data_IF_171510433036
#
_entry.id   IF_171510433036
#
_cell.length_a   1.000
_cell.length_b   1.000
_cell.length_c   1.000
_cell.angle_alpha   90.00
_cell.angle_beta   90.00
_cell.angle_gamma   90.00
#
_symmetry.space_group_name_H-M   'P 1'
#
loop_
_entity.id
_entity.type
_entity.pdbx_description
1 polymer ?
#
# COMPACT_ATOMS: atom_id res chain seq x y z
N UNK A 1 -23.85 5.11 2.95
CA UNK A 1 -22.08 4.75 3.03
C UNK A 1 -22.34 3.53 2.88
N UNK A 2 -21.51 2.51 2.10
CA UNK A 2 -21.95 1.10 1.76
C UNK A 2 -20.21 0.88 2.32
N UNK A 3 -19.85 -0.71 2.53
CA UNK A 3 -18.44 -1.01 2.98
C UNK A 3 -18.50 -2.23 2.09
N UNK A 4 -17.63 -2.95 1.31
CA UNK A 4 -17.02 -3.62 1.07
C UNK A 4 -15.78 -4.26 1.35
N UNK A 5 -15.85 -5.20 2.60
CA UNK A 5 -14.40 -6.22 3.48
C UNK A 5 -13.77 -6.38 2.30
N UNK A 6 -12.50 -5.88 2.23
CA UNK A 6 -11.42 -6.92 1.52
C UNK A 6 -10.29 -7.47 1.76
N UNK A 7 -9.50 -8.28 1.49
CA UNK A 7 -8.11 -8.48 2.09
C UNK A 7 -7.18 -8.05 2.46
N UNK A 8 -6.53 -8.25 3.92
CA UNK A 8 -5.73 -7.81 3.93
C UNK A 8 -4.10 -8.29 3.08
N UNK A 9 -3.08 -8.22 3.81
CA UNK A 9 -1.52 -8.30 2.65
C UNK A 9 -1.37 -9.91 2.69
N UNK A 10 -1.27 -10.49 3.77
CA UNK A 10 -1.31 -11.73 3.79
C UNK A 10 -2.34 -13.23 3.25
N UNK A 11 -3.85 -11.96 2.62
CA UNK A 11 -4.65 -13.18 2.78
C UNK A 11 -5.39 -12.72 0.95
N UNK A 12 -3.86 -12.21 0.33
CA UNK A 12 -3.94 -11.86 -1.54
C UNK A 12 -2.41 -12.03 -1.80
N UNK A 13 -2.75 -12.34 -3.20
CA UNK A 13 -1.30 -12.62 -4.18
C UNK A 13 -1.34 -11.13 -4.56
N UNK A 14 -0.15 -10.29 -4.02
CA UNK A 14 -0.41 -8.47 -4.32
C UNK A 14 0.91 -8.14 -4.54
N UNK A 15 0.84 -7.48 -5.60
CA UNK A 15 2.16 -6.72 -6.37
C UNK A 15 2.52 -5.62 -5.90
N UNK A 16 3.84 -5.32 -5.11
CA UNK A 16 3.71 -4.44 -4.14
C UNK A 16 5.17 -3.90 -4.87
N UNK A 17 5.39 -2.46 -4.62
CA UNK A 17 6.94 -1.41 -5.23
C UNK A 17 7.30 -1.18 -3.69
N UNK A 18 8.24 -1.37 -3.70
CA UNK A 18 9.05 -0.50 -2.37
C UNK A 18 9.28 0.81 -2.70
N UNK A 19 10.50 1.81 -1.90
CA UNK A 19 10.87 3.38 -2.27
C UNK A 19 12.02 3.06 -3.26
N UNK A 20 12.83 1.60 -3.19
CA UNK A 20 13.79 2.05 -4.79
C UNK A 20 12.97 1.73 -5.58
N UNK A 21 11.87 1.14 -6.05
CA UNK A 21 11.42 0.94 -7.19
C UNK A 21 11.56 -0.60 -7.89
N UNK A 22 12.28 -1.95 -6.53
CA UNK A 22 11.62 -2.63 -6.73
C UNK A 22 10.31 -3.19 -6.89
N UNK A 23 9.73 -4.46 -7.75
CA UNK A 23 8.72 -5.07 -7.77
C UNK A 23 8.67 -6.12 -6.81
N UNK A 24 8.14 -6.27 -6.06
CA UNK A 24 7.68 -7.79 -5.16
C UNK A 24 6.47 -8.81 -5.41
N UNK A 25 6.48 -9.57 -5.22
CA UNK A 25 5.65 -10.54 -5.37
C UNK A 25 4.80 -10.94 -3.36
N UNK A 26 3.73 -10.82 -3.26
CA UNK A 26 3.47 -11.29 -1.49
C UNK A 26 2.40 -12.63 -2.24
N UNK A 27 2.53 -13.60 -1.37
CA UNK A 27 2.04 -14.61 -1.51
C UNK A 27 0.42 -14.81 -0.75
N UNK A 28 -0.27 -15.03 -1.25
CA UNK A 28 -1.72 -15.88 0.12
C UNK A 28 -0.82 -16.71 0.99
N UNK A 29 -1.09 -16.49 2.39
CA UNK A 29 -0.65 -17.11 3.68
C UNK A 29 -1.83 -18.05 3.99
N UNK A 30 -2.98 -17.11 4.22
CA UNK A 30 -4.27 -17.61 4.41
C UNK A 30 -5.51 -17.16 3.53
N UNK A 31 -6.71 -17.06 4.02
CA UNK A 31 -7.83 -17.01 2.89
C UNK A 31 -8.55 -15.51 3.30
N UNK A 32 -9.05 -14.81 3.55
CA UNK A 32 -9.68 -13.34 3.85
C UNK A 32 -10.44 -14.12 4.84
N UNK A 33 -11.28 -13.63 6.08
CA UNK A 33 -11.84 -14.01 6.97
C UNK A 33 -13.72 -13.75 6.60
N UNK A 34 -14.58 -14.70 6.41
CA UNK A 34 -15.86 -14.17 6.66
C UNK A 34 -15.97 -14.12 5.39
N UNK A 35 -16.72 -12.86 4.94
CA UNK A 35 -17.53 -12.92 2.84
C UNK A 35 -16.17 -12.09 2.60
N UNK A 36 -14.79 -11.37 3.75
CA UNK A 36 -13.85 -10.42 2.66
C UNK A 36 -13.32 -11.41 1.06
N UNK A 37 -13.12 -10.52 0.00
CA UNK A 37 -12.93 -10.74 -1.14
C UNK A 37 -11.28 -10.05 -1.24
N UNK A 38 -10.56 -10.95 -2.31
CA UNK A 38 -9.70 -9.97 -3.00
C UNK A 38 -9.32 -8.33 -3.48
N UNK A 39 -9.04 -7.43 -3.11
CA UNK A 39 -9.61 -6.35 -3.35
C UNK A 39 -9.80 -5.78 -5.34
N UNK A 40 -9.03 -6.99 -6.31
CA UNK A 40 -9.27 -6.49 -7.65
C UNK A 40 -10.46 -7.47 -7.84
N UNK A 41 -11.03 -8.55 -7.29
CA UNK A 41 -12.47 -9.02 -7.09
C UNK A 41 -13.67 -8.37 -7.10
N UNK A 42 -13.55 -7.58 -5.99
CA UNK A 42 -14.28 -6.59 -5.55
C UNK A 42 -14.32 -5.69 -6.83
N UNK A 43 -13.89 -4.81 -6.88
CA UNK A 43 -13.60 -3.88 -8.08
C UNK A 43 -13.93 -4.61 -9.45
N UNK A 44 -14.02 -5.67 -9.68
CA UNK A 44 -14.47 -6.29 -10.97
C UNK A 44 -15.73 -6.73 -11.17
N UNK A 45 -16.07 -7.23 -10.14
CA UNK A 45 -17.55 -7.59 -9.38
C UNK A 45 -18.60 -6.14 -9.54
N UNK A 46 -18.05 -4.95 -9.24
CA UNK A 46 -18.52 -3.59 -9.03
C UNK A 46 -18.65 -3.18 -10.53
N UNK A 47 -17.83 -3.43 -11.00
CA UNK A 47 -17.46 -3.26 -12.32
C UNK A 47 -18.84 -3.14 -13.49
N UNK A 48 -19.02 -4.67 -13.33
CA UNK A 48 -20.60 -4.88 -14.00
C UNK A 48 -21.35 -4.43 -13.54
N UNK A 49 -22.13 -4.49 -11.94
CA UNK A 49 -22.92 -3.64 -11.52
C UNK A 49 -22.92 -2.24 -11.86
N UNK A 50 -21.75 -1.94 -12.33
CA UNK A 50 -22.09 -0.27 -13.13
C UNK A 50 -22.39 -0.47 -14.46
N UNK A 51 -22.38 -1.68 -15.26
CA UNK A 51 -22.08 -1.60 -16.55
C UNK A 51 -21.00 -1.34 -17.27
N UNK A 52 -19.96 -1.22 -16.56
CA UNK A 52 -18.69 -0.66 -16.84
C UNK A 52 -17.40 -2.17 -16.95
N UNK A 53 -18.05 -3.35 -17.19
CA UNK A 53 -17.13 -4.32 -17.00
C UNK A 53 -16.03 -4.10 -17.34
N UNK A 54 -14.49 -4.32 -16.17
CA UNK A 54 -13.25 -4.22 -16.25
C UNK A 54 -12.65 -5.72 -17.38
N UNK A 55 -11.90 -5.50 -18.38
CA UNK A 55 -11.85 -6.70 -19.03
C UNK A 55 -10.75 -7.74 -18.77
N UNK A 56 -10.63 -8.26 -17.17
CA UNK A 56 -10.57 -9.46 -16.82
C UNK A 56 -11.16 -10.21 -15.95
N UNK A 57 -11.15 -11.53 -15.71
CA UNK A 57 -12.05 -12.32 -14.58
C UNK A 57 -11.08 -13.04 -13.98
N UNK A 58 -9.94 -13.02 -13.94
CA UNK A 58 -8.86 -13.33 -13.38
C UNK A 58 -7.50 -12.73 -12.86
N UNK A 59 -6.76 -13.12 -11.64
CA UNK A 59 -5.74 -12.33 -11.42
C UNK A 59 -5.03 -12.28 -12.30
N UNK A 60 -4.38 -13.61 -13.39
CA UNK A 60 -3.64 -13.55 -14.19
C UNK A 60 -3.52 -12.40 -15.48
N UNK A 61 -5.09 -12.34 -15.11
CA UNK A 61 -5.53 -11.07 -16.50
C UNK A 61 -5.85 -9.61 -16.05
N UNK A 62 -5.74 -9.51 -15.02
CA UNK A 62 -5.25 -8.29 -14.65
C UNK A 62 -3.95 -8.15 -14.65
N UNK A 63 -3.16 -9.38 -14.26
CA UNK A 63 -1.78 -8.54 -14.24
C UNK A 63 -1.20 -8.72 -15.38
N UNK A 64 -1.75 -9.05 -16.65
CA UNK A 64 -1.34 -9.48 -18.17
C UNK A 64 -1.54 -7.87 -18.86
N UNK A 65 -2.57 -7.39 -18.40
CA UNK A 65 -3.24 -5.98 -18.53
C UNK A 65 -2.00 -4.82 -17.64
N UNK A 66 -1.80 -4.76 -16.60
CA UNK A 66 -0.80 -4.36 -15.84
C UNK A 66 0.79 -4.12 -16.34
N UNK A 67 0.96 -5.61 -17.01
CA UNK A 67 1.95 -5.51 -17.53
C UNK A 67 2.48 -4.87 -18.86
N UNK A 68 1.22 -5.07 -19.72
CA UNK A 68 1.14 -4.42 -20.69
C UNK A 68 1.43 -3.18 -20.83
N UNK A 69 0.49 -2.48 -20.04
CA UNK A 69 0.61 -0.66 -19.54
C UNK A 69 1.86 -0.36 -19.18
N UNK A 70 2.24 -1.26 -18.12
CA UNK A 70 3.24 -0.57 -17.14
C UNK A 70 4.73 -2.22 -17.35
N UNK A 71 5.28 -2.36 -18.33
CA UNK A 71 6.11 -3.71 -18.10
C UNK A 71 7.39 -3.56 -16.80
N UNK A 72 7.53 -2.84 -16.25
CA UNK A 72 8.63 -2.67 -15.21
C UNK A 72 8.15 -3.78 -14.22
N UNK A 73 6.41 -3.58 -14.00
CA UNK A 73 5.79 -4.50 -13.02
C UNK A 73 6.05 -6.18 -13.05
N UNK A 74 6.43 -6.44 -14.57
CA UNK A 74 7.18 -7.90 -14.73
C UNK A 74 8.48 -8.33 -14.09
N UNK A 75 9.02 -7.20 -14.30
CA UNK A 75 10.50 -6.99 -13.61
C UNK A 75 10.86 -7.52 -12.03
N UNK A 76 10.18 -8.43 -11.80
CA UNK A 76 10.01 -9.02 -10.49
C UNK A 76 11.55 -8.74 -9.41
N UNK A 77 11.83 -8.60 -8.02
CA UNK A 77 12.97 -8.34 -7.34
C UNK A 77 13.90 -7.76 -8.38
N UNK A 78 13.73 -7.15 -9.27
CA UNK A 78 14.72 -6.69 -10.26
C UNK A 78 14.96 -4.88 -9.41
N UNK A 79 16.10 -4.62 -9.41
CA UNK A 79 16.03 -3.19 -9.28
C UNK A 79 16.71 -2.41 -11.22
N UNK A 80 16.31 -1.95 -11.72
CA UNK A 80 17.01 -0.85 -12.90
C UNK A 80 17.21 0.66 -12.15
N UNK A 81 18.60 1.27 -12.40
CA UNK A 81 18.81 2.83 -12.41
C UNK A 81 18.28 3.28 -12.89
N UNK A 82 17.62 4.35 -11.86
CA UNK A 82 16.78 5.60 -12.39
C UNK A 82 16.78 6.52 -13.49
N UNK A 83 16.24 7.00 -14.39
CA UNK A 83 16.31 7.59 -15.20
C UNK A 83 16.27 9.28 -14.43
N UNK A 84 17.97 9.78 -14.22
CA UNK A 84 17.62 11.00 -13.68
C UNK A 84 17.24 12.52 -14.64
N UNK A 85 16.68 11.91 -15.91
CA UNK A 85 16.34 13.65 -16.53
C UNK A 85 15.19 13.88 -16.03
N UNK A 86 14.19 13.70 -15.44
CA UNK A 86 13.38 14.02 -14.70
C UNK A 86 13.24 14.89 -13.77
N UNK A 87 14.95 15.23 -13.39
CA UNK A 87 15.41 16.19 -12.41
C UNK A 87 15.29 17.75 -12.80
N UNK A 88 15.48 18.27 -13.77
CA UNK A 88 15.54 18.99 -14.61
C UNK A 88 14.00 19.96 -14.78
N UNK A 89 13.31 19.29 -14.92
CA UNK A 89 11.62 19.25 -14.40
C UNK A 89 11.11 19.69 -13.23
N UNK A 90 11.74 18.75 -12.04
CA UNK A 90 11.28 18.94 -10.86
C UNK A 90 11.93 20.19 -10.44
N UNK A 91 13.26 20.54 -10.78
CA UNK A 91 14.26 21.98 -10.35
C UNK A 91 13.17 22.73 -11.46
N UNK A 92 12.41 23.39 -12.07
CA UNK A 92 11.52 24.08 -13.31
C UNK A 92 10.31 24.36 -12.37
N UNK A 93 9.58 23.50 -11.36
CA UNK A 93 8.31 24.15 -10.78
C UNK A 93 8.22 25.14 -10.20
N UNK A 94 9.32 25.16 -9.78
CA UNK A 94 10.26 26.52 -8.65
C UNK A 94 8.83 26.88 -7.24
N UNK A 95 8.61 27.20 -6.74
CA UNK A 95 7.88 27.68 -5.58
C UNK A 95 8.10 28.80 -4.54
N UNK A 96 7.33 29.36 -3.63
CA UNK A 96 7.42 30.06 -2.66
C UNK A 96 7.68 29.46 -1.50
N UNK A 97 8.92 29.26 -0.74
CA UNK A 97 8.94 28.89 0.54
C UNK A 97 8.28 29.59 1.38
N UNK A 98 7.57 28.64 2.25
CA UNK A 98 6.73 29.29 3.20
C UNK A 98 8.17 29.28 4.58
N UNK A 99 7.61 30.07 5.62
CA UNK A 99 8.89 29.99 6.89
C UNK A 99 8.06 29.25 7.90
N UNK A 100 7.51 28.40 7.36
CA UNK A 100 6.82 26.81 8.23
C UNK A 100 7.63 26.10 8.25
N UNK A 101 8.01 25.25 9.94
CA UNK A 101 9.35 24.48 9.64
C UNK A 101 9.14 23.16 9.50
N UNK A 102 9.94 22.16 8.64
CA UNK A 102 9.51 20.84 8.30
C UNK A 102 8.75 19.99 9.53
N UNK A 103 7.86 19.27 9.30
CA UNK A 103 7.01 18.45 10.41
C UNK A 103 7.38 16.89 9.50
N UNK A 104 7.10 16.48 10.87
CA UNK A 104 6.80 14.91 10.21
C UNK A 104 5.48 14.41 10.14
N UNK A 105 4.96 13.86 8.83
CA UNK A 105 3.56 13.68 8.70
C UNK A 105 3.35 11.88 9.63
N UNK A 106 4.63 11.14 10.28
CA UNK A 106 4.14 10.17 10.64
C UNK A 106 4.39 10.73 12.14
N UNK A 107 3.76 10.67 12.66
CA UNK A 107 3.07 11.19 14.35
C UNK A 107 3.03 10.53 15.27
N UNK A 108 2.95 9.00 14.90
CA UNK A 108 2.86 8.17 15.67
C UNK A 108 3.54 7.19 14.64
N UNK A 109 4.77 6.11 15.13
CA UNK A 109 5.44 4.95 14.49
C UNK A 109 4.38 4.19 14.21
N UNK A 110 3.84 3.91 15.85
CA UNK A 110 3.21 2.21 15.85
C UNK A 110 1.80 2.23 15.44
N UNK A 111 1.19 3.91 14.92
CA UNK A 111 -0.22 3.66 14.67
C UNK A 111 -0.54 4.11 13.19
N UNK A 112 0.67 3.65 12.08
CA UNK A 112 0.42 4.47 10.66
C UNK A 112 -0.32 3.55 9.69
N UNK A 113 -0.98 2.44 9.90
CA UNK A 113 -2.00 2.03 9.21
C UNK A 113 -3.19 1.21 9.79
N UNK A 114 -4.05 0.76 9.26
CA UNK A 114 -5.42 0.10 9.93
C UNK A 114 -5.02 -0.90 10.33
N UNK A 115 -4.03 -1.71 10.56
CA UNK A 115 -3.71 -3.16 10.69
C UNK A 115 -3.06 -2.53 12.41
N UNK A 116 -1.67 -2.10 12.01
CA UNK A 116 -1.07 -1.17 13.41
C UNK A 116 -1.95 -0.71 14.22
N UNK A 117 -3.14 -0.15 13.50
CA UNK A 117 -4.53 0.85 14.83
C UNK A 117 -5.33 -0.21 15.20
N UNK A 118 -5.53 -1.42 14.75
CA UNK A 118 -6.03 -2.30 15.49
C UNK A 118 -5.37 -3.36 16.29
N UNK A 119 -3.84 -3.20 16.38
CA UNK A 119 -2.90 -4.16 17.12
C UNK A 119 -3.12 -3.31 18.30
N UNK A 120 -3.25 -4.81 19.37
CA UNK A 120 -2.98 -4.38 20.72
C UNK A 120 -1.45 -3.96 21.39
N UNK A 121 -0.81 -5.38 20.60
CA UNK A 121 1.07 -5.18 21.09
C UNK A 121 1.44 -3.52 20.52
N UNK A 122 0.62 -2.90 19.34
CA UNK A 122 1.22 -1.32 18.74
C UNK A 122 0.74 -0.46 19.30
N UNK A 123 -0.25 -0.49 20.25
CA UNK A 123 -1.16 0.52 21.32
C UNK A 123 -0.47 0.09 22.45
N UNK A 124 0.65 -0.99 22.95
CA UNK A 124 1.30 -0.81 23.80
C UNK A 124 2.61 0.37 23.63
N UNK A 125 3.06 -0.42 22.26
CA UNK A 125 4.83 0.00 21.99
C UNK A 125 4.13 1.54 21.90
N UNK A 126 3.34 2.27 21.15
CA UNK A 126 2.88 3.66 21.08
C UNK A 126 2.73 4.13 22.78
N UNK A 127 2.29 3.78 23.56
CA UNK A 127 1.98 4.05 25.32
C UNK A 127 3.33 3.91 25.77
N UNK A 128 4.18 2.97 25.55
CA UNK A 128 5.42 3.20 26.09
C UNK A 128 5.93 4.03 25.17
N UNK A 129 6.49 4.16 24.11
CA UNK A 129 7.02 5.22 23.41
C UNK A 129 6.99 6.74 23.53
N UNK A 130 5.94 7.23 23.97
CA UNK A 130 5.13 7.96 24.39
C UNK A 130 5.52 8.72 25.74
N UNK A 131 6.07 7.71 26.57
CA UNK A 131 6.20 8.12 27.65
C UNK A 131 4.81 7.93 28.76
N UNK A 132 3.65 7.68 28.48
CA UNK A 132 2.18 7.04 29.37
C UNK A 132 2.28 5.69 29.82
N UNK A 133 3.20 5.05 29.63
CA UNK A 133 3.53 3.61 30.59
C UNK A 133 4.88 4.12 31.05
N UNK A 134 4.91 4.38 32.40
CA UNK A 134 5.49 4.07 33.46
C UNK A 134 6.21 3.26 33.19
N UNK A 135 7.49 3.06 32.97
CA UNK A 135 8.27 1.78 33.18
C UNK A 135 8.19 1.80 34.26
N UNK A 136 7.49 0.43 34.96
CA UNK A 136 7.44 -0.16 36.60
C UNK A 136 8.77 -0.53 36.37
N UNK A 137 9.77 0.41 37.23
CA UNK A 137 11.39 0.13 37.56
C UNK A 137 11.24 -1.23 38.06
N UNK A 138 11.91 -2.08 37.77
CA UNK A 138 12.10 -2.96 38.41
C UNK A 138 14.27 -2.63 38.95
#
# INVERSE_FOLDING_TARGET
DVILPGSAYTEKSGTYVNTEGRVQMADRATFPPGDAREDWAILRALSAALAKTLPFDALAGLRKALYAAHPHFAALDRLDPADASGLGTLADLGGKAEKTGFVSPVVDFYQTNPIARASAVMAECSALASGRLQQAAE
#
